data_IF_906687355037
#
_entry.id   IF_906687355037
#
_cell.length_a   1.000
_cell.length_b   1.000
_cell.length_c   1.000
_cell.angle_alpha   90.00
_cell.angle_beta   90.00
_cell.angle_gamma   90.00
#
_symmetry.space_group_name_H-M   'P 1'
#
loop_
_entity.id
_entity.type
_entity.pdbx_description
1 polymer ?
#
# COMPACT_ATOMS: atom_id res chain seq x y z
N UNK A 1 -5.79 16.71 -24.92
CA UNK A 1 -4.64 15.52 -24.88
C UNK A 1 -5.58 14.33 -23.43
N UNK A 2 -5.76 12.87 -24.02
CA UNK A 2 -6.14 11.98 -22.98
C UNK A 2 -5.63 11.90 -22.12
N UNK A 3 -5.93 12.05 -21.23
CA UNK A 3 -4.97 11.43 -19.38
C UNK A 3 -4.80 9.51 -19.80
N UNK A 4 -3.61 9.28 -20.13
CA UNK A 4 -3.62 7.62 -19.98
C UNK A 4 -3.91 7.29 -18.74
N UNK A 5 -4.77 6.65 -18.62
CA UNK A 5 -5.23 5.59 -17.64
C UNK A 5 -4.19 4.94 -17.13
N UNK A 6 -3.58 4.35 -16.09
CA UNK A 6 -2.04 3.78 -15.68
C UNK A 6 -2.54 3.01 -14.27
N UNK A 7 -2.53 1.77 -14.51
CA UNK A 7 -2.58 0.91 -13.21
C UNK A 7 -0.88 1.31 -12.25
N UNK A 8 -2.08 1.82 -11.05
CA UNK A 8 -0.63 1.81 -9.56
C UNK A 8 -0.89 0.99 -8.95
N UNK A 9 -0.12 0.55 -7.75
CA UNK A 9 -0.16 -0.25 -6.23
C UNK A 9 0.43 0.61 -5.30
N UNK A 10 -0.80 1.11 -4.51
CA UNK A 10 -0.80 1.21 -3.03
C UNK A 10 -0.57 0.49 -1.62
N UNK A 11 0.72 1.02 -1.36
CA UNK A 11 0.63 0.63 -0.34
C UNK A 11 0.10 0.76 1.23
N UNK A 12 -0.38 -0.04 1.94
CA UNK A 12 -1.61 0.25 2.87
C UNK A 12 -1.21 -0.27 4.15
N UNK A 13 -1.07 0.20 5.33
CA UNK A 13 -1.11 -0.26 6.87
C UNK A 13 -1.81 0.84 7.64
N UNK A 14 -1.96 0.62 8.79
CA UNK A 14 -2.80 1.05 10.34
C UNK A 14 -2.41 -0.04 11.33
N UNK A 15 -2.23 0.64 12.22
CA UNK A 15 -2.46 -0.08 14.18
C UNK A 15 -2.60 0.60 15.29
N UNK A 16 -3.70 1.49 14.37
CA UNK A 16 -4.61 2.36 15.60
C UNK A 16 -5.80 2.19 15.12
N UNK A 17 -6.88 1.19 15.73
CA UNK A 17 -8.43 0.83 14.94
C UNK A 17 -7.89 0.54 13.74
N UNK A 18 -6.85 -0.51 13.17
CA UNK A 18 -6.54 -0.54 12.05
C UNK A 18 -7.84 -1.10 10.55
N UNK A 19 -8.86 -1.60 11.26
CA UNK A 19 -9.82 -2.05 10.32
C UNK A 19 -10.83 -0.90 10.38
N UNK A 20 -11.28 0.00 11.34
CA UNK A 20 -12.03 1.19 10.86
C UNK A 20 -11.14 1.85 9.72
N UNK A 21 -10.39 2.30 9.73
CA UNK A 21 -9.00 3.28 9.49
C UNK A 21 -9.03 3.15 7.83
N UNK A 22 -8.29 1.42 7.65
CA UNK A 22 -8.92 1.14 6.24
C UNK A 22 -9.68 0.90 5.64
N UNK A 23 -10.93 1.09 5.90
CA UNK A 23 -12.59 1.08 5.59
C UNK A 23 -12.72 2.03 5.05
N UNK A 24 -12.29 3.24 5.88
CA UNK A 24 -12.96 4.65 5.41
C UNK A 24 -11.56 5.46 4.74
N UNK A 25 -10.40 4.99 4.61
CA UNK A 25 -9.18 5.03 4.06
C UNK A 25 -9.69 4.69 2.17
N UNK A 26 -10.57 3.03 1.90
CA UNK A 26 -10.73 2.67 0.73
C UNK A 26 -12.04 3.56 -0.01
N UNK A 27 -13.02 3.69 1.13
CA UNK A 27 -14.30 4.51 0.86
C UNK A 27 -13.57 5.65 0.69
N UNK A 28 -12.78 6.46 0.85
CA UNK A 28 -12.38 8.11 0.39
C UNK A 28 -11.48 7.93 -0.95
N UNK A 29 -10.54 7.14 -0.90
CA UNK A 29 -9.72 6.48 -2.32
C UNK A 29 -10.90 6.10 -3.15
N UNK A 30 -11.65 5.55 -2.84
CA UNK A 30 -12.76 4.83 -4.25
C UNK A 30 -13.19 6.18 -5.01
N UNK A 31 -13.52 8.19 -4.44
CA UNK A 31 -14.11 8.73 -5.25
C UNK A 31 -12.98 9.67 -5.72
N UNK A 32 -11.82 8.85 -6.06
CA UNK A 32 -10.86 10.00 -6.50
C UNK A 32 -10.36 8.84 -7.75
N UNK A 33 -10.32 7.71 -7.61
CA UNK A 33 -9.18 6.28 -8.65
C UNK A 33 -10.66 5.09 -8.53
N UNK A 34 -10.57 4.41 -9.38
CA UNK A 34 -10.94 3.22 -9.81
C UNK A 34 -9.90 2.06 -8.64
N UNK A 35 -10.33 1.45 -7.92
CA UNK A 35 -10.07 0.08 -7.57
C UNK A 35 -10.36 -1.11 -8.04
N UNK A 36 -9.10 -1.56 -8.66
CA UNK A 36 -9.21 -2.60 -9.51
C UNK A 36 -8.54 -3.90 -8.99
N UNK A 37 -7.89 -4.01 -7.83
CA UNK A 37 -7.75 -5.54 -6.98
C UNK A 37 -7.54 -5.27 -5.10
N UNK A 38 -7.60 -5.46 -4.43
CA UNK A 38 -7.28 -5.94 -2.71
C UNK A 38 -6.85 -6.92 -2.69
N UNK A 39 -5.56 -7.00 -1.73
CA UNK A 39 -4.78 -8.06 -1.62
C UNK A 39 -5.23 -9.13 -0.44
N UNK A 40 -4.46 -10.13 0.08
CA UNK A 40 -5.01 -10.20 1.50
C UNK A 40 -4.20 -9.30 2.58
N UNK A 41 -4.80 -8.76 3.42
CA UNK A 41 -3.96 -8.63 4.37
C UNK A 41 -4.04 -9.18 5.49
N UNK A 42 -3.00 -8.53 5.88
CA UNK A 42 -1.66 -9.60 7.09
C UNK A 42 -1.59 -8.86 8.11
N UNK A 43 -1.38 -9.37 9.84
CA UNK A 43 -1.35 -8.86 10.79
C UNK A 43 0.04 -9.38 10.73
N UNK A 44 0.82 -7.63 10.98
CA UNK A 44 2.64 -8.42 11.37
C UNK A 44 2.93 -7.36 12.56
N UNK A 45 4.01 -8.10 13.26
CA UNK A 45 4.41 -7.22 14.49
C UNK A 45 4.99 -5.70 14.15
N UNK A 46 5.19 -5.02 14.95
CA UNK A 46 5.29 -3.90 14.52
C UNK A 46 7.21 -3.63 14.84
N UNK A 47 7.57 -3.27 13.82
CA UNK A 47 9.21 -3.26 13.60
C UNK A 47 10.25 -2.85 14.16
N UNK A 48 9.78 -2.11 15.36
CA UNK A 48 11.11 -1.86 16.16
C UNK A 48 10.41 -1.43 18.15
N UNK A 49 9.06 -1.47 17.94
CA UNK A 49 8.30 -0.99 19.13
C UNK A 49 7.57 -2.22 19.68
N UNK A 50 8.30 -3.24 20.65
CA UNK A 50 7.24 -4.78 21.44
C UNK A 50 5.35 -4.23 22.02
N UNK A 51 5.68 -2.79 22.47
CA UNK A 51 5.05 -1.65 23.04
C UNK A 51 3.81 -1.40 22.39
N UNK A 52 3.63 -1.54 20.56
CA UNK A 52 2.32 -1.20 20.19
C UNK A 52 1.84 -2.48 19.42
N UNK A 53 0.43 -2.41 19.01
CA UNK A 53 -0.77 -2.78 18.13
C UNK A 53 0.17 -3.42 16.93
N UNK A 54 -0.21 -4.84 16.60
CA UNK A 54 0.11 -5.47 15.72
C UNK A 54 -0.49 -4.24 14.35
N UNK A 55 0.46 -3.99 13.49
CA UNK A 55 -0.38 -3.88 12.51
C UNK A 55 -1.14 -4.19 11.36
N UNK A 56 -2.37 -3.99 10.85
CA UNK A 56 -3.14 -4.38 9.41
C UNK A 56 -2.50 -3.92 8.35
N UNK A 57 -1.85 -4.52 7.60
CA UNK A 57 -0.88 -4.34 6.03
C UNK A 57 -1.56 -4.85 4.70
N UNK A 58 -1.56 -4.38 3.69
CA UNK A 58 -1.94 -5.30 2.09
C UNK A 58 -1.59 -3.50 1.26
N UNK A 59 -2.34 -4.78 0.11
CA UNK A 59 -1.92 -4.09 -0.79
C UNK A 59 -2.92 -3.45 -2.12
N UNK A 60 -3.24 -1.99 -2.23
CA UNK A 60 -4.76 -1.69 -2.71
C UNK A 60 -4.06 -1.87 -4.90
N UNK A 61 -4.52 -2.35 -5.54
CA UNK A 61 -4.41 -2.57 -7.38
C UNK A 61 -5.32 -0.98 -7.40
N UNK A 62 -4.91 -0.22 -8.09
CA UNK A 62 -5.86 0.84 -8.46
C UNK A 62 -5.56 1.28 -10.02
N UNK A 63 -6.04 1.92 -11.03
CA UNK A 63 -6.40 2.30 -12.32
C UNK A 63 -6.75 3.81 -12.08
N UNK A 64 -6.00 5.06 -12.39
CA UNK A 64 -6.04 6.21 -12.04
C UNK A 64 -5.09 7.01 -13.40
N UNK A 65 -5.97 8.47 -13.43
CA UNK A 65 -5.07 9.40 -14.80
C UNK A 65 -4.68 10.04 -13.97
N UNK A 66 -4.67 10.37 -12.57
CA UNK A 66 -4.19 11.28 -11.85
C UNK A 66 -2.36 11.15 -11.90
N UNK A 67 -1.42 12.31 -11.99
CA UNK A 67 -0.40 12.38 -11.65
C UNK A 67 0.07 11.94 -10.56
N UNK A 68 1.67 10.73 -10.35
CA UNK A 68 2.30 10.42 -8.82
C UNK A 68 2.09 11.28 -7.61
N UNK A 69 2.15 12.44 -8.37
CA UNK A 69 3.14 13.63 -7.26
C UNK A 69 1.09 14.19 -6.59
N UNK A 70 0.34 14.40 -7.33
CA UNK A 70 -1.17 14.83 -7.12
C UNK A 70 -1.92 13.47 -6.35
N UNK A 71 -1.40 12.23 -6.95
CA UNK A 71 -1.93 11.31 -6.44
C UNK A 71 -1.19 11.34 -4.66
N UNK A 72 -0.22 11.38 -4.18
CA UNK A 72 0.94 11.55 -3.17
C UNK A 72 0.04 12.75 -2.64
N UNK A 73 0.66 13.37 -3.07
CA UNK A 73 0.11 15.17 -1.89
C UNK A 73 -1.35 15.68 -2.26
N UNK A 74 -2.17 15.60 -2.57
CA UNK A 74 -3.32 16.10 -3.49
C UNK A 74 -4.55 14.76 -2.74
N UNK A 75 -4.28 13.26 -2.74
CA UNK A 75 -4.60 12.30 -2.59
C UNK A 75 -4.67 12.04 -1.14
N UNK A 76 -3.52 10.95 -1.47
CA UNK A 76 -3.43 9.72 -0.71
C UNK A 76 -3.28 10.88 0.81
N UNK A 77 -2.13 11.85 1.27
CA UNK A 77 -2.05 12.76 2.27
C UNK A 77 -3.10 13.45 3.05
N UNK A 78 -3.61 13.49 1.70
CA UNK A 78 -5.02 14.12 2.43
C UNK A 78 -6.23 13.52 3.20
N UNK A 79 -6.41 12.17 2.28
CA UNK A 79 -6.94 10.80 3.20
C UNK A 79 -5.96 10.73 4.53
N UNK A 80 -4.99 10.52 4.56
CA UNK A 80 -4.11 10.24 5.68
C UNK A 80 -4.63 11.28 7.21
N UNK A 81 -4.55 13.21 6.64
CA UNK A 81 -4.45 13.97 7.19
C UNK A 81 -6.16 13.92 7.86
N UNK A 82 -7.46 13.49 7.10
CA UNK A 82 -8.53 13.63 7.22
C UNK A 82 -8.79 12.66 8.27
N UNK A 83 -8.00 11.09 8.31
CA UNK A 83 -7.86 10.42 9.20
C UNK A 83 -6.98 10.16 10.57
N UNK A 84 -6.78 11.54 10.60
CA UNK A 84 -5.90 12.16 11.72
C UNK A 84 -4.46 11.36 12.10
N UNK A 85 -4.05 11.13 10.83
CA UNK A 85 -2.60 10.76 10.92
C UNK A 85 -1.37 11.77 11.77
N UNK A 86 -0.96 11.89 12.49
CA UNK A 86 -0.13 12.24 13.33
C UNK A 86 1.60 12.16 12.50
N UNK A 87 2.07 12.89 11.49
CA UNK A 87 3.22 12.93 11.09
C UNK A 87 4.02 13.87 11.61
N UNK A 88 4.43 14.62 12.84
CA UNK A 88 4.99 15.03 12.98
C UNK A 88 5.54 14.20 14.38
N UNK A 89 5.32 13.06 15.17
CA UNK A 89 5.72 12.26 15.35
C UNK A 89 7.19 11.31 14.76
N UNK A 90 7.75 10.90 15.84
CA UNK A 90 8.76 9.46 15.38
C UNK A 90 8.34 8.75 13.99
N UNK A 91 9.12 8.41 13.37
CA UNK A 91 8.75 7.49 12.20
C UNK A 91 8.41 6.06 12.89
N UNK A 92 8.53 5.70 13.74
CA UNK A 92 7.70 4.60 14.50
C UNK A 92 7.04 4.76 15.38
N UNK A 93 6.16 5.67 15.38
CA UNK A 93 4.66 5.87 16.23
C UNK A 93 3.57 5.00 15.30
N UNK A 94 2.47 4.94 16.32
CA UNK A 94 1.58 4.70 15.94
C UNK A 94 1.21 4.95 14.79
N UNK A 95 -0.05 4.51 14.09
CA UNK A 95 -0.63 4.89 12.82
C UNK A 95 -1.73 4.63 12.67
N UNK A 96 -2.83 5.66 12.47
CA UNK A 96 -3.84 5.79 12.01
C UNK A 96 -4.28 5.06 10.63
N UNK A 97 -3.03 5.53 9.35
CA UNK A 97 -3.23 4.76 8.49
C UNK A 97 -2.24 5.28 7.92
N UNK A 98 -1.67 4.52 7.28
CA UNK A 98 -0.07 4.41 5.99
C UNK A 98 -0.75 4.49 4.28
N UNK A 99 -0.43 5.51 3.78
CA UNK A 99 -0.78 5.39 2.44
C UNK A 99 0.26 5.55 1.24
N UNK A 100 1.42 4.92 0.66
CA UNK A 100 2.16 4.83 -0.02
C UNK A 100 2.07 4.28 -1.43
N UNK A 101 2.57 4.64 -2.33
CA UNK A 101 2.75 4.53 -3.77
C UNK A 101 3.45 3.53 -3.89
N UNK A 102 3.28 2.53 -4.36
CA UNK A 102 4.49 1.43 -4.18
C UNK A 102 5.15 1.47 -6.09
N UNK A 103 3.72 1.63 -6.66
CA UNK A 103 4.24 1.88 -8.42
C UNK A 103 3.31 2.46 -8.73
N UNK A 104 3.93 3.24 -10.05
CA UNK A 104 2.83 3.15 -11.01
C UNK A 104 3.65 3.33 -12.47
N UNK A 105 2.19 2.44 -12.90
CA UNK A 105 2.83 1.87 -14.22
C UNK A 105 4.30 1.40 -14.27
N UNK A 106 4.98 1.81 -15.35
CA UNK A 106 6.43 1.26 -15.34
C UNK A 106 7.39 2.59 -15.23
N UNK A 107 6.54 3.26 -14.87
CA UNK A 107 7.50 4.59 -14.19
C UNK A 107 8.70 4.37 -12.98
N UNK A 108 10.39 5.17 -13.29
CA UNK A 108 10.98 4.73 -12.18
C UNK A 108 11.40 6.78 -12.61
N UNK A 109 11.54 6.96 -11.10
CA UNK A 109 11.38 8.28 -10.39
C UNK A 109 12.07 8.61 -9.19
N UNK A 110 12.75 9.46 -8.81
CA UNK A 110 13.02 9.72 -7.53
C UNK A 110 13.44 11.21 -7.09
N UNK A 111 12.63 11.53 -6.86
CA UNK A 111 12.10 12.91 -6.38
C UNK A 111 12.45 12.91 -4.84
N UNK A 112 12.96 14.00 -3.90
CA UNK A 112 13.08 14.20 -2.86
C UNK A 112 11.67 13.81 -1.66
N UNK A 113 10.49 13.50 -1.84
CA UNK A 113 9.62 13.19 -1.22
C UNK A 113 8.74 11.54 -1.88
N UNK A 114 9.14 11.32 -3.17
CA UNK A 114 8.59 10.22 -3.71
C UNK A 114 9.42 9.49 -4.70
N UNK A 115 9.66 8.22 -3.81
CA UNK A 115 10.73 7.38 -5.12
C UNK A 115 9.60 5.94 -5.47
N UNK A 116 9.78 5.97 -7.16
CA UNK A 116 8.65 4.83 -7.60
C UNK A 116 10.12 4.32 -8.26
N UNK A 117 10.06 2.52 -8.22
CA UNK A 117 9.32 1.79 -7.60
C UNK A 117 10.16 2.15 -6.02
N UNK A 118 8.75 1.91 -4.84
CA UNK A 118 9.12 2.00 -3.72
C UNK A 118 10.32 1.22 -3.00
N UNK A 119 11.48 1.53 -2.61
CA UNK A 119 12.76 0.92 -2.39
C UNK A 119 12.15 0.02 -0.97
N UNK A 120 11.27 0.15 -0.11
CA UNK A 120 11.02 -0.92 0.70
C UNK A 120 10.11 -2.32 -0.03
N UNK A 121 9.72 -2.31 -1.09
CA UNK A 121 8.83 -3.52 -1.70
C UNK A 121 10.18 -4.92 -1.70
N UNK A 122 11.59 -4.47 -2.10
CA UNK A 122 12.01 -5.88 -1.48
C UNK A 122 12.72 -5.65 -0.41
N UNK A 123 12.50 -5.29 0.37
CA UNK A 123 12.94 -5.55 2.06
C UNK A 123 11.96 -5.84 3.17
N UNK A 124 10.38 -5.54 2.15
CA UNK A 124 9.49 -5.87 3.84
C UNK A 124 8.21 -6.53 3.41
N UNK A 125 8.29 -8.15 3.76
CA UNK A 125 7.29 -8.99 3.11
C UNK A 125 6.12 -8.46 3.15
N UNK A 126 5.29 -7.74 3.67
CA UNK A 126 4.34 -7.40 4.16
C UNK A 126 4.00 -6.19 2.92
N UNK A 127 4.81 -6.27 2.43
CA UNK A 127 4.64 -4.88 0.69
C UNK A 127 4.86 -6.12 -0.63
N UNK A 128 6.02 -7.17 -0.25
CA UNK A 128 6.28 -7.84 -1.84
C UNK A 128 5.34 -8.69 -1.59
N UNK A 129 5.00 -9.87 -0.49
CA UNK A 129 3.70 -10.80 -0.78
C UNK A 129 2.59 -10.43 -1.37
N UNK A 130 1.76 -8.98 -0.62
CA UNK A 130 0.38 -9.00 -1.20
C UNK A 130 0.89 -8.45 -2.18
N UNK A 131 2.03 -7.54 -3.13
CA UNK A 131 2.19 -7.37 -4.37
C UNK A 131 2.07 -8.08 -5.21
N UNK A 132 2.91 -9.51 -5.39
CA UNK A 132 2.95 -10.75 -5.84
C UNK A 132 1.24 -11.44 -5.93
N UNK A 133 0.96 -11.03 -4.89
CA UNK A 133 -0.74 -11.57 -4.91
C UNK A 133 -1.22 -11.27 -6.22
N UNK A 134 -1.43 -10.19 -6.34
CA UNK A 134 -2.27 -9.15 -7.32
C UNK A 134 -1.55 -9.32 -8.61
N UNK A 135 -0.30 -9.26 -8.69
CA UNK A 135 0.49 -9.22 -9.93
C UNK A 135 1.78 -10.35 -9.40
N UNK A 136 1.46 -11.90 -9.88
CA UNK A 136 2.35 -12.76 -9.80
C UNK A 136 3.70 -13.00 -10.85
N UNK A 137 3.21 -12.27 -11.96
CA UNK A 137 4.63 -12.65 -12.90
C UNK A 137 5.03 -10.82 -12.77
N UNK A 138 5.08 -10.10 -11.43
CA UNK A 138 5.39 -8.98 -11.69
C UNK A 138 6.88 -8.84 -12.06
N UNK A 139 7.57 -8.30 -12.85
CA UNK A 139 8.92 -7.44 -13.23
C UNK A 139 8.76 -5.95 -12.91
N UNK A 140 10.57 -5.75 -11.94
CA UNK A 140 10.36 -4.45 -11.40
C UNK A 140 10.67 -3.48 -12.63
N UNK A 141 10.17 -2.78 -12.37
CA UNK A 141 10.42 -1.52 -13.54
C UNK A 141 12.14 -0.81 -13.52
N UNK A 142 12.94 -0.62 -12.67
CA UNK A 142 13.78 -0.51 -12.03
C UNK A 142 15.05 -1.43 -12.54
N UNK A 143 15.31 -2.33 -12.31
CA UNK A 143 15.88 -3.61 -12.13
C UNK A 143 15.62 -4.56 -13.51
N UNK A 144 14.57 -4.30 -14.06
CA UNK A 144 13.80 -5.33 -14.88
C UNK A 144 14.29 -6.76 -14.48
N UNK A 145 14.17 -7.20 -13.37
CA UNK A 145 14.20 -8.15 -13.15
C UNK A 145 12.70 -8.88 -12.20
N UNK A 146 12.44 -9.98 -12.35
CA UNK A 146 10.77 -10.47 -11.74
C UNK A 146 11.56 -10.17 -10.22
N UNK A 147 9.97 -9.76 -9.82
CA UNK A 147 10.00 -9.54 -8.27
C UNK A 147 10.50 -10.71 -7.00
N UNK A 148 9.79 -11.58 -7.72
CA UNK A 148 9.82 -13.71 -7.27
C UNK A 148 11.49 -13.58 -6.92
N UNK A 149 12.55 -13.15 -7.65
CA UNK A 149 13.60 -13.19 -7.54
C UNK A 149 14.34 -12.12 -6.47
N UNK A 150 13.93 -11.23 -6.55
CA UNK A 150 14.55 -10.45 -5.47
C UNK A 150 13.83 -10.43 -3.86
N UNK A 151 13.18 -11.49 -3.41
CA UNK A 151 12.62 -11.67 -2.12
C UNK A 151 13.89 -11.92 -1.12
N UNK A 152 14.86 -12.57 -1.67
CA UNK A 152 16.03 -12.88 -1.25
C UNK A 152 15.75 -13.44 0.30
N UNK A 153 15.92 -13.38 1.58
CA UNK A 153 15.11 -13.93 2.92
C UNK A 153 13.93 -13.58 2.91
N UNK A 154 13.38 -12.60 2.76
CA UNK A 154 11.53 -11.98 2.93
C UNK A 154 10.83 -13.60 3.06
N UNK A 155 10.45 -13.75 4.19
CA UNK A 155 9.26 -14.65 4.21
C UNK A 155 7.88 -14.49 4.75
N UNK A 156 6.99 -15.09 4.70
CA UNK A 156 5.35 -14.86 5.16
C UNK A 156 5.74 -15.37 6.76
N UNK A 157 6.72 -16.11 7.22
CA UNK A 157 6.49 -16.95 8.49
C UNK A 157 5.78 -15.91 9.74
N UNK A 158 5.99 -14.47 9.67
CA UNK A 158 5.38 -13.40 10.94
C UNK A 158 4.26 -12.87 9.96
N UNK A 159 3.60 -13.52 9.22
CA UNK A 159 2.33 -12.60 8.89
C UNK A 159 1.18 -13.48 8.66
N UNK A 160 0.31 -13.12 9.69
CA UNK A 160 -1.38 -13.69 9.99
C UNK A 160 -2.18 -13.23 8.73
N UNK A 161 -2.51 -14.18 8.16
CA UNK A 161 -3.88 -13.47 7.18
C UNK A 161 -5.22 -13.43 8.10
N UNK A 162 -5.90 -12.29 7.19
CA UNK A 162 -6.87 -11.96 8.21
C UNK A 162 -8.15 -11.63 7.14
N UNK A 163 -8.50 -13.21 6.85
CA UNK A 163 -9.06 -13.46 5.73
C UNK A 163 -10.44 -13.25 6.25
N UNK A 164 -11.26 -12.42 7.14
CA UNK A 164 -12.42 -12.40 7.40
C UNK A 164 -12.56 -10.89 6.61
N UNK A 165 -11.73 -9.89 7.39
CA UNK A 165 -11.08 -8.60 7.31
C UNK A 165 -11.02 -8.48 5.43
N UNK A 166 -9.81 -9.05 4.84
CA UNK A 166 -9.72 -9.22 3.12
C UNK A 166 -11.23 -9.01 2.70
N UNK A 167 -11.98 -10.45 2.83
CA UNK A 167 -13.64 -10.87 2.27
C UNK A 167 -13.93 -9.67 2.43
N UNK A 168 -14.23 -8.85 3.58
CA UNK A 168 -15.27 -7.56 3.57
C UNK A 168 -14.73 -6.64 2.78
N UNK A 169 -13.44 -6.02 3.01
CA UNK A 169 -12.82 -4.99 1.62
C UNK A 169 -13.04 -5.43 0.45
N UNK A 170 -12.95 -6.45 0.03
CA UNK A 170 -13.38 -6.82 -1.47
C UNK A 170 -14.25 -6.78 -1.90
N UNK A 171 -15.47 -7.23 -1.05
CA UNK A 171 -17.26 -6.81 -1.10
C UNK A 171 -17.37 -5.57 -1.70
N UNK A 172 -17.01 -4.77 -0.61
CA UNK A 172 -16.97 -2.92 -0.77
C UNK A 172 -16.88 -2.65 -2.19
N UNK A 173 -16.13 -3.53 -3.28
CA UNK A 173 -15.43 -2.99 -4.52
C UNK A 173 -16.08 -3.42 -5.76
N UNK A 174 -16.51 -4.39 -5.33
CA UNK A 174 -16.95 -5.84 -6.32
C UNK A 174 -18.78 -5.47 -6.77
N UNK A 175 -18.92 -4.23 -6.34
CA UNK A 175 -20.52 -3.75 -6.76
C UNK A 175 -20.87 -3.02 -8.06
#
# INVERSE_FOLDING_TARGET
>A
MGNNVVGAYIGVGSNIEPESNIVDALTRLSKHVDITGISSFYKTAPLLRENQNDYLNGVWQISTSISPDELKNGVLRRIEKELHRNRESDKYAPRTIDLDILLYGDMVMQEDDLTIPDPDICKRSFIAFPLLELKPDLVMPDSKAPLVNLLGALSKENMIPDKIFTESLRSMVNK
#
